data_IF_408186916096
#
_entry.id   IF_408186916096
#
_cell.length_a   1.000
_cell.length_b   1.000
_cell.length_c   1.000
_cell.angle_alpha   90.00
_cell.angle_beta   90.00
_cell.angle_gamma   90.00
#
_symmetry.space_group_name_H-M   'P 1'
#
loop_
_entity.id
_entity.type
_entity.pdbx_description
1 polymer ?
#
# COMPACT_ATOMS: atom_id res chain seq x y z
N UNK A 1 33.15 16.01 9.60
CA UNK A 1 33.62 17.19 11.06
C UNK A 1 35.18 16.91 11.46
N UNK A 2 35.74 18.25 10.93
CA UNK A 2 36.64 18.32 11.05
C UNK A 2 37.24 18.78 12.47
N UNK A 3 38.04 18.11 13.53
CA UNK A 3 38.30 18.48 15.01
C UNK A 3 38.96 19.66 14.81
N UNK A 4 38.97 21.02 15.50
CA UNK A 4 39.64 22.05 15.57
C UNK A 4 40.16 21.24 16.92
N UNK A 5 42.23 21.70 17.08
CA UNK A 5 42.44 21.33 18.27
C UNK A 5 43.01 23.19 18.55
N UNK A 6 42.43 23.14 20.14
CA UNK A 6 43.20 24.18 20.53
C UNK A 6 44.47 24.05 21.34
N UNK A 7 45.74 24.75 20.33
CA UNK A 7 46.92 24.66 21.56
C UNK A 7 47.24 26.22 22.19
N UNK A 8 47.12 26.40 23.10
CA UNK A 8 47.39 27.80 23.90
C UNK A 8 48.67 27.32 24.38
N UNK A 9 50.00 28.17 23.97
CA UNK A 9 51.40 28.24 24.22
C UNK A 9 51.43 29.65 24.92
N UNK A 10 51.46 29.79 26.25
CA UNK A 10 51.84 30.75 27.15
C UNK A 10 53.33 30.75 27.76
N UNK A 11 54.22 31.22 26.84
CA UNK A 11 55.89 31.32 26.88
C UNK A 11 55.86 32.41 28.15
N UNK A 12 55.80 32.04 29.65
CA UNK A 12 56.62 33.33 30.50
C UNK A 12 58.17 33.53 30.69
N UNK A 13 58.12 34.59 29.47
CA UNK A 13 60.02 34.76 29.55
C UNK A 13 60.01 36.21 30.49
N UNK A 14 61.13 36.12 32.09
CA UNK A 14 61.04 37.39 32.72
C UNK A 14 62.15 38.48 32.30
N UNK A 15 61.50 38.62 31.26
CA UNK A 15 62.49 40.44 30.34
C UNK A 15 61.13 40.85 30.40
N UNK A 16 61.22 42.40 30.16
CA UNK A 16 60.13 43.48 29.75
C UNK A 16 60.30 43.18 28.15
N UNK A 17 59.25 42.61 27.77
CA UNK A 17 58.99 42.84 26.64
C UNK A 17 57.62 41.80 26.20
N UNK A 18 57.61 42.68 24.84
CA UNK A 18 55.91 41.96 24.19
C UNK A 18 55.49 40.93 24.21
N UNK A 19 54.12 40.38 25.15
CA UNK A 19 53.34 39.65 25.22
C UNK A 19 52.80 39.43 23.59
N UNK A 20 52.77 38.14 22.69
CA UNK A 20 52.09 37.94 21.50
C UNK A 20 52.04 36.28 21.88
N UNK A 21 50.28 36.16 21.74
CA UNK A 21 49.67 35.38 21.19
C UNK A 21 48.91 35.41 20.08
N UNK A 22 49.57 33.77 19.29
CA UNK A 22 49.02 33.80 17.99
C UNK A 22 48.01 32.45 18.14
N UNK A 23 46.66 33.36 17.53
CA UNK A 23 45.61 32.39 17.41
C UNK A 23 46.16 31.50 16.23
N UNK A 24 46.61 30.06 15.81
CA UNK A 24 46.54 29.53 14.77
C UNK A 24 45.71 28.47 14.68
N UNK A 25 44.60 28.62 13.43
CA UNK A 25 44.41 27.90 12.96
C UNK A 25 44.33 27.12 12.07
N UNK A 26 44.31 25.79 12.05
CA UNK A 26 45.16 24.91 10.44
C UNK A 26 43.26 24.63 10.34
N UNK A 27 43.38 24.03 8.95
CA UNK A 27 42.13 23.54 8.09
C UNK A 27 41.35 24.37 7.47
N UNK A 28 41.32 25.62 7.47
CA UNK A 28 40.35 26.81 6.61
C UNK A 28 40.30 26.35 4.94
N UNK A 29 39.90 26.01 4.03
CA UNK A 29 40.11 26.12 2.94
C UNK A 29 39.37 27.89 1.78
N UNK A 30 39.87 28.01 0.93
CA UNK A 30 39.91 29.38 0.22
C UNK A 30 38.47 30.04 -0.04
N UNK A 31 37.34 29.85 0.39
CA UNK A 31 36.22 30.84 0.47
C UNK A 31 35.65 31.50 1.75
N UNK A 32 36.39 31.53 2.77
CA UNK A 32 35.77 32.09 4.14
C UNK A 32 36.80 33.27 4.38
N UNK A 33 35.43 34.25 4.20
CA UNK A 33 35.88 35.43 5.18
C UNK A 33 36.03 35.50 6.54
N UNK A 34 36.98 35.60 7.83
CA UNK A 34 36.55 35.89 8.91
C UNK A 34 36.60 37.31 8.80
N UNK A 35 35.28 37.45 9.84
CA UNK A 35 34.88 38.80 10.56
C UNK A 35 35.12 38.88 11.41
N UNK A 36 36.53 39.51 12.10
CA UNK A 36 36.52 40.25 13.70
C UNK A 36 35.69 41.09 13.58
N UNK A 37 34.28 41.24 13.79
CA UNK A 37 33.41 42.29 14.87
C UNK A 37 33.89 42.26 15.73
N UNK A 38 34.46 43.81 16.93
CA UNK A 38 34.71 43.58 18.27
C UNK A 38 33.46 45.06 18.30
N UNK A 39 32.59 44.44 19.52
CA UNK A 39 31.99 45.74 20.05
C UNK A 39 32.60 46.60 20.91
N UNK A 40 32.42 47.98 20.66
CA UNK A 40 32.90 49.09 21.19
C UNK A 40 34.80 49.20 21.11
N UNK A 41 34.92 49.21 19.88
CA UNK A 41 36.13 49.89 19.32
C UNK A 41 36.13 50.88 17.81
N UNK A 42 36.61 51.47 17.95
CA UNK A 42 37.03 52.16 16.45
C UNK A 42 37.99 51.15 14.89
N UNK A 43 36.98 51.30 14.06
CA UNK A 43 37.70 50.16 12.83
C UNK A 43 38.37 51.28 12.06
N UNK A 44 39.37 50.74 11.67
CA UNK A 44 41.14 51.16 10.83
C UNK A 44 41.19 50.34 9.42
N UNK A 45 40.61 50.73 8.41
CA UNK A 45 40.97 49.93 7.02
C UNK A 45 42.06 50.46 5.97
N UNK A 46 43.56 50.05 6.29
CA UNK A 46 44.65 50.48 5.60
C UNK A 46 45.88 49.72 5.35
N UNK A 47 46.58 49.24 4.96
CA UNK A 47 47.90 48.42 4.56
C UNK A 47 48.63 49.81 5.39
N UNK A 48 49.73 49.23 5.81
CA UNK A 48 50.35 50.21 6.53
C UNK A 48 52.06 49.69 6.78
N UNK A 49 52.90 50.22 5.61
CA UNK A 49 54.45 50.04 6.72
C UNK A 49 54.25 50.66 7.86
N UNK A 50 55.20 50.47 8.60
CA UNK A 50 55.23 50.31 10.01
C UNK A 50 55.34 51.78 10.67
N UNK A 51 55.44 52.57 9.96
CA UNK A 51 55.95 53.85 10.35
C UNK A 51 54.07 55.41 10.59
N UNK A 52 53.09 54.69 9.84
CA UNK A 52 52.27 55.61 10.14
C UNK A 52 51.17 55.46 11.56
N UNK A 53 51.22 55.24 12.23
CA UNK A 53 50.57 54.89 13.37
C UNK A 53 50.45 56.28 14.47
N UNK A 54 49.15 56.25 14.80
CA UNK A 54 48.63 57.47 15.89
C UNK A 54 49.22 57.25 17.42
N UNK A 55 49.72 58.45 18.06
CA UNK A 55 50.06 58.16 19.01
C UNK A 55 49.35 57.50 20.37
N UNK A 56 47.85 57.79 20.36
CA UNK A 56 47.11 57.26 21.35
C UNK A 56 45.64 56.61 21.30
N UNK A 57 45.95 55.44 20.69
CA UNK A 57 45.37 54.13 20.27
C UNK A 57 45.42 53.09 21.19
N UNK A 58 44.97 53.11 22.35
CA UNK A 58 45.24 51.75 23.19
C UNK A 58 45.17 50.25 22.89
N UNK A 59 44.43 50.15 21.64
CA UNK A 59 44.40 49.39 20.82
C UNK A 59 44.28 49.17 19.73
N UNK A 60 44.42 48.02 18.28
CA UNK A 60 44.53 48.00 16.85
C UNK A 60 44.68 46.88 16.45
N UNK A 61 44.15 46.71 15.54
CA UNK A 61 43.68 45.53 14.78
C UNK A 61 44.38 45.72 13.23
N UNK A 62 45.54 45.30 12.92
CA UNK A 62 45.49 45.19 11.29
C UNK A 62 45.32 43.98 11.11
N UNK A 63 43.79 44.14 10.10
CA UNK A 63 43.18 43.30 9.13
C UNK A 63 44.38 43.06 7.81
N UNK A 64 44.48 42.03 7.45
CA UNK A 64 45.35 41.78 6.35
C UNK A 64 44.00 40.99 5.46
N UNK A 65 43.88 41.88 4.31
CA UNK A 65 42.53 41.10 3.81
C UNK A 65 43.38 39.55 2.64
N UNK A 66 43.22 38.25 3.69
CA UNK A 66 44.11 37.29 3.04
C UNK A 66 43.29 36.58 2.00
N UNK A 67 43.42 37.21 0.67
CA UNK A 67 42.73 36.24 -0.20
C UNK A 67 44.30 35.35 -0.67
N UNK A 68 44.09 34.44 -0.59
CA UNK A 68 44.41 33.21 -1.06
C UNK A 68 46.09 32.18 -0.35
N UNK A 69 45.37 32.27 1.44
CA UNK A 69 46.55 31.93 1.72
C UNK A 69 46.51 31.03 2.82
N UNK A 70 46.76 29.38 2.79
CA UNK A 70 46.23 28.61 4.26
C UNK A 70 46.50 29.44 5.48
N UNK A 71 47.00 30.34 5.85
CA UNK A 71 47.28 30.63 7.54
C UNK A 71 46.58 31.68 7.66
N UNK A 72 45.58 31.96 7.99
CA UNK A 72 44.88 33.52 8.64
C UNK A 72 45.35 33.50 10.17
N UNK A 73 45.69 34.17 10.65
CA UNK A 73 46.07 34.79 12.07
C UNK A 73 45.49 36.05 12.68
N UNK A 74 44.26 35.86 13.41
CA UNK A 74 44.12 37.05 14.10
C UNK A 74 44.85 37.52 15.10
N UNK A 75 45.38 38.88 15.68
CA UNK A 75 46.64 39.05 16.51
C UNK A 75 45.87 39.77 17.48
N UNK A 76 45.83 39.77 18.87
CA UNK A 76 45.09 40.72 20.01
C UNK A 76 46.62 40.51 20.52
N UNK A 77 46.81 41.76 20.98
CA UNK A 77 48.01 42.36 21.77
C UNK A 77 47.25 43.28 22.77
N UNK A 78 47.83 43.62 24.08
CA UNK A 78 47.95 44.14 25.02
C UNK A 78 49.33 44.90 25.32
N UNK A 79 48.83 46.15 25.48
CA UNK A 79 50.20 47.24 26.01
C UNK A 79 50.33 47.28 27.29
N UNK A 80 51.93 47.61 27.40
CA UNK A 80 52.31 47.51 29.14
C UNK A 80 51.10 48.27 30.25
N UNK A 81 51.01 47.01 31.37
CA UNK A 81 49.92 47.69 32.28
C UNK A 81 51.20 47.73 33.38
N UNK A 82 51.13 48.97 33.89
CA UNK A 82 52.12 49.91 35.21
C UNK A 82 52.02 49.47 36.78
N UNK A 83 51.20 47.86 37.29
CA UNK A 83 51.04 47.46 38.34
C UNK A 83 49.68 46.37 38.16
N UNK A 84 49.94 45.40 38.65
CA UNK A 84 49.17 44.07 38.08
C UNK A 84 49.03 43.48 37.55
N UNK A 85 49.65 42.09 37.23
CA UNK A 85 49.19 41.29 36.59
C UNK A 85 47.65 40.86 35.60
N UNK A 86 47.02 41.64 34.30
CA UNK A 86 45.73 40.89 33.79
C UNK A 86 46.07 40.16 32.58
N UNK A 87 45.50 39.12 32.54
CA UNK A 87 45.67 37.95 31.83
C UNK A 87 45.19 38.50 30.68
N UNK A 88 45.14 38.17 29.44
CA UNK A 88 44.03 38.73 28.43
C UNK A 88 42.77 37.43 28.17
N UNK A 89 41.97 38.06 29.12
CA UNK A 89 40.75 36.92 29.04
C UNK A 89 39.84 37.23 27.65
N UNK A 90 40.47 36.02 26.94
CA UNK A 90 39.74 35.72 25.17
C UNK A 90 38.67 34.75 26.13
N UNK A 91 36.95 35.51 26.25
CA UNK A 91 36.38 34.54 26.27
C UNK A 91 35.18 34.71 25.24
N UNK A 92 34.58 33.73 25.09
CA UNK A 92 33.40 33.82 24.03
C UNK A 92 33.56 33.73 22.62
N UNK A 93 35.21 33.37 22.41
CA UNK A 93 35.09 33.28 20.75
C UNK A 93 34.20 32.06 20.15
N UNK A 94 33.96 32.60 19.61
CA UNK A 94 32.65 31.72 18.02
C UNK A 94 33.77 31.79 16.84
N UNK A 95 33.62 30.77 16.62
CA UNK A 95 34.35 30.64 14.88
C UNK A 95 33.10 29.68 14.46
N UNK A 96 32.53 30.45 13.26
CA UNK A 96 31.64 29.94 12.46
C UNK A 96 32.05 29.80 10.89
N UNK A 97 32.29 28.73 10.93
CA UNK A 97 32.74 28.14 9.25
C UNK A 97 31.36 28.20 8.60
N UNK A 98 31.28 29.22 7.50
CA UNK A 98 30.02 29.19 6.27
C UNK A 98 30.39 27.73 5.98
N UNK A 99 29.32 26.76 6.23
CA UNK A 99 29.22 25.52 5.31
C UNK A 99 29.56 25.32 4.62
N UNK A 100 30.21 24.35 3.84
CA UNK A 100 30.44 24.34 2.44
C UNK A 100 29.27 23.76 1.58
N UNK A 101 28.98 24.22 0.92
CA UNK A 101 27.63 24.12 0.47
C UNK A 101 27.93 22.77 -1.08
N UNK A 102 27.25 21.54 -0.96
CA UNK A 102 27.53 20.21 -1.55
C UNK A 102 26.87 20.24 -2.68
N UNK A 103 26.93 20.17 -3.71
CA UNK A 103 26.45 19.51 -4.84
C UNK A 103 25.04 19.18 -4.69
N UNK A 104 23.97 19.52 -5.21
CA UNK A 104 22.55 18.45 -5.10
C UNK A 104 21.96 18.41 -6.39
N UNK A 105 21.54 17.76 -6.46
CA UNK A 105 19.69 17.22 -7.85
C UNK A 105 18.69 17.12 -6.76
N UNK A 106 17.67 18.01 -7.25
CA UNK A 106 16.13 17.30 -7.06
C UNK A 106 15.11 16.88 -8.28
N UNK A 107 14.76 15.93 -8.40
CA UNK A 107 13.58 15.50 -9.13
C UNK A 107 12.06 15.75 -8.39
N UNK A 108 11.22 15.93 -9.38
CA UNK A 108 9.58 15.87 -8.56
C UNK A 108 8.96 15.54 -9.94
N UNK A 109 7.82 14.80 -9.61
CA UNK A 109 7.75 14.09 -8.50
C UNK A 109 9.01 12.68 -9.03
N UNK A 110 9.32 11.65 -7.52
CA UNK A 110 9.78 10.63 -7.44
C UNK A 110 9.57 9.55 -8.33
N UNK A 111 7.93 9.50 -8.56
CA UNK A 111 7.37 7.95 -9.10
C UNK A 111 6.59 9.06 -10.03
N UNK A 112 6.59 7.61 -11.31
CA UNK A 112 5.55 7.68 -12.15
C UNK A 112 5.07 6.12 -12.68
N UNK A 113 3.60 6.75 -12.91
CA UNK A 113 2.55 5.09 -12.93
C UNK A 113 1.99 5.43 -13.95
N UNK A 114 1.68 4.31 -14.56
CA UNK A 114 0.66 3.72 -15.32
C UNK A 114 1.01 3.73 -16.93
N UNK A 115 2.43 3.38 -17.30
CA UNK A 115 3.16 3.39 -18.79
C UNK A 115 2.76 2.40 -19.00
N UNK A 116 0.98 2.24 -19.55
CA UNK A 116 0.12 1.21 -20.12
C UNK A 116 0.16 0.98 -21.46
N UNK A 117 0.16 -0.25 -21.91
CA UNK A 117 -0.11 -0.52 -23.48
C UNK A 117 -0.16 -2.01 -24.12
N UNK A 118 -1.58 -2.48 -24.44
CA UNK A 118 -1.56 -3.68 -25.25
C UNK A 118 -0.53 -3.78 -26.28
N UNK A 119 0.21 -5.20 -26.16
CA UNK A 119 1.26 -5.66 -27.07
C UNK A 119 1.17 -5.13 -28.20
N UNK A 120 2.43 -5.28 -28.56
CA UNK A 120 2.02 -4.45 -30.17
C UNK A 120 1.26 -2.68 -30.63
N UNK A 121 1.05 -2.09 -29.70
CA UNK A 121 0.29 -1.02 -30.15
C UNK A 121 1.44 0.12 -29.15
N UNK A 122 2.91 -0.55 -28.64
CA UNK A 122 3.38 0.65 -27.62
C UNK A 122 3.94 1.19 -28.77
N UNK A 123 4.74 2.71 -28.32
CA UNK A 123 5.09 3.20 -26.59
C UNK A 123 3.87 3.17 -26.52
N UNK A 124 4.40 3.21 -24.54
CA UNK A 124 3.16 4.17 -23.71
C UNK A 124 2.78 5.78 -23.78
N UNK A 125 2.07 6.15 -23.32
CA UNK A 125 1.73 7.61 -23.44
C UNK A 125 2.67 7.99 -22.43
N UNK A 126 3.27 9.30 -22.49
CA UNK A 126 4.04 9.61 -22.26
C UNK A 126 3.88 10.79 -20.86
N UNK A 127 4.32 10.43 -19.89
CA UNK A 127 4.58 11.22 -18.38
C UNK A 127 5.87 12.11 -18.14
N UNK A 128 6.06 12.72 -17.41
CA UNK A 128 6.92 13.89 -17.51
C UNK A 128 7.14 14.13 -15.61
N UNK A 129 8.45 14.18 -15.40
CA UNK A 129 8.97 14.96 -14.23
C UNK A 129 9.93 15.83 -14.58
N UNK A 130 10.13 16.63 -13.21
CA UNK A 130 11.73 17.83 -13.13
C UNK A 130 12.66 17.64 -12.66
N UNK A 131 13.87 18.11 -13.24
CA UNK A 131 15.09 17.66 -12.75
C UNK A 131 15.88 19.32 -12.74
N UNK A 132 16.49 19.11 -11.34
CA UNK A 132 17.21 20.47 -10.99
C UNK A 132 18.54 20.12 -10.18
N UNK A 133 19.12 21.41 -10.33
CA UNK A 133 20.41 21.05 -9.15
C UNK A 133 21.38 22.38 -9.09
N UNK A 134 21.77 22.17 -8.10
CA UNK A 134 22.44 23.59 -7.34
C UNK A 134 23.87 22.64 -6.89
N UNK A 135 25.19 24.17 -7.05
CA UNK A 135 26.51 23.77 -6.39
C UNK A 135 27.11 22.36 -7.14
N UNK A 136 26.82 22.57 -8.29
CA UNK A 136 27.24 21.51 -9.17
C UNK A 136 28.24 21.94 -9.81
N UNK A 137 29.55 20.67 -9.78
CA UNK A 137 30.60 21.43 -10.23
C UNK A 137 30.87 20.04 -11.89
N UNK A 138 29.64 19.35 -12.30
CA UNK A 138 29.57 18.86 -13.12
C UNK A 138 28.25 19.00 -13.76
N UNK A 139 28.31 18.42 -15.21
CA UNK A 139 26.58 17.91 -15.72
C UNK A 139 25.76 17.08 -14.67
N UNK A 140 24.54 17.28 -15.11
CA UNK A 140 23.73 15.99 -14.68
C UNK A 140 24.10 15.51 -15.80
N UNK A 141 23.43 13.70 -15.79
CA UNK A 141 23.23 12.79 -16.41
C UNK A 141 22.23 12.21 -16.01
N UNK A 142 20.83 12.30 -16.72
CA UNK A 142 20.01 11.49 -16.79
C UNK A 142 20.10 10.01 -17.59
N UNK A 143 20.24 8.38 -16.95
CA UNK A 143 19.90 7.72 -17.14
C UNK A 143 19.03 6.84 -17.03
N UNK A 144 17.99 6.24 -18.59
CA UNK A 144 16.87 5.82 -18.28
C UNK A 144 17.26 4.31 -18.07
N UNK A 145 16.73 3.46 -17.75
CA UNK A 145 16.78 2.07 -17.84
C UNK A 145 16.55 1.07 -19.02
N UNK A 146 16.84 -0.04 -19.35
CA UNK A 146 16.17 -0.62 -20.63
C UNK A 146 14.90 -0.45 -20.77
N UNK A 147 14.00 -0.57 -20.24
CA UNK A 147 12.69 -0.25 -21.04
C UNK A 147 11.87 1.02 -21.31
N UNK A 148 12.71 2.04 -20.74
CA UNK A 148 12.04 3.15 -20.50
C UNK A 148 13.07 4.31 -21.16
N UNK A 149 12.50 5.09 -22.08
CA UNK A 149 13.31 6.40 -23.05
C UNK A 149 12.45 7.70 -21.88
N UNK A 150 13.57 8.54 -21.91
CA UNK A 150 13.24 9.97 -21.41
C UNK A 150 14.03 11.48 -22.86
N UNK A 151 12.87 12.08 -23.01
CA UNK A 151 13.29 13.55 -23.48
C UNK A 151 13.10 14.64 -22.91
N UNK A 152 13.78 15.65 -23.44
CA UNK A 152 13.74 16.87 -23.29
C UNK A 152 12.41 17.94 -23.73
N UNK A 153 11.90 17.02 -25.09
CA UNK A 153 10.95 17.40 -26.08
C UNK A 153 9.52 16.21 -26.02
N UNK A 154 8.69 17.14 -25.53
CA UNK A 154 6.93 16.28 -25.51
C UNK A 154 7.44 15.67 -26.99
N UNK A 155 6.81 14.25 -27.35
CA UNK A 155 6.29 13.33 -28.08
C UNK A 155 7.57 13.28 -29.60
N UNK A 156 9.01 13.83 -29.25
CA UNK A 156 9.86 13.50 -30.20
C UNK A 156 11.28 12.86 -29.29
N UNK A 157 12.76 12.81 -30.02
CA UNK A 157 13.96 13.19 -29.08
C UNK A 157 14.02 12.17 -28.06
N UNK A 158 13.27 11.33 -27.93
CA UNK A 158 13.48 9.78 -27.41
C UNK A 158 14.90 9.63 -27.22
N UNK A 159 15.38 9.04 -26.33
CA UNK A 159 16.74 8.38 -26.08
C UNK A 159 17.05 7.79 -24.32
N UNK A 160 17.68 6.83 -24.04
CA UNK A 160 18.13 6.59 -22.64
C UNK A 160 19.43 7.59 -21.50
N UNK A 161 20.11 8.32 -22.59
CA UNK A 161 20.58 9.20 -21.41
C UNK A 161 20.14 10.69 -22.20
N UNK A 162 20.86 11.65 -21.06
CA UNK A 162 20.31 13.58 -21.01
C UNK A 162 21.17 13.65 -19.93
N UNK A 163 22.13 14.82 -21.24
CA UNK A 163 23.16 15.47 -19.99
C UNK A 163 22.64 17.02 -19.87
N UNK A 164 22.31 17.50 -18.41
CA UNK A 164 22.02 18.74 -18.87
C UNK A 164 23.33 19.91 -17.62
N UNK A 165 23.46 20.81 -18.97
CA UNK A 165 25.05 21.25 -18.52
C UNK A 165 24.46 22.53 -17.34
N UNK A 166 25.02 22.80 -16.58
CA UNK A 166 24.58 23.88 -14.91
C UNK A 166 25.27 24.90 -15.83
N UNK A 167 24.80 26.34 -15.35
CA UNK A 167 25.28 27.56 -15.83
C UNK A 167 25.37 27.95 -14.16
N UNK A 168 26.57 28.53 -13.80
CA UNK A 168 27.01 29.11 -12.60
C UNK A 168 26.81 28.14 -11.84
N UNK A 169 26.69 26.65 -11.89
CA UNK A 169 26.75 25.68 -11.03
C UNK A 169 25.32 25.23 -10.97
N UNK A 170 24.41 25.88 -11.33
CA UNK A 170 23.02 25.54 -11.36
C UNK A 170 22.91 24.77 -12.67
N UNK A 171 21.20 24.00 -12.29
CA UNK A 171 20.74 23.80 -13.39
C UNK A 171 18.83 24.35 -13.11
N UNK A 172 18.81 24.74 -13.62
CA UNK A 172 17.03 25.10 -13.45
C UNK A 172 16.13 24.18 -13.87
N UNK A 173 14.99 23.95 -13.34
CA UNK A 173 14.24 23.67 -13.41
C UNK A 173 13.94 22.46 -15.12
N UNK A 174 13.99 21.61 -15.84
CA UNK A 174 13.91 21.35 -16.57
C UNK A 174 12.39 19.93 -17.06
N UNK A 175 11.94 19.92 -17.45
CA UNK A 175 10.97 18.75 -17.44
C UNK A 175 11.39 17.85 -18.28
N UNK A 176 11.33 16.55 -17.68
CA UNK A 176 12.04 14.93 -18.34
C UNK A 176 10.63 14.96 -18.87
N UNK A 177 10.28 14.59 -20.26
CA UNK A 177 9.33 13.54 -20.63
C UNK A 177 9.90 11.94 -20.75
N UNK A 178 8.72 11.09 -20.05
CA UNK A 178 9.41 9.80 -19.59
C UNK A 178 8.15 8.84 -20.06
N UNK A 179 8.69 7.67 -21.00
CA UNK A 179 7.73 6.59 -21.84
C UNK A 179 8.39 5.38 -21.39
N UNK A 180 7.40 4.35 -21.32
CA UNK A 180 7.90 2.70 -21.52
C UNK A 180 7.69 2.53 -23.33
N UNK A 181 8.83 1.71 -23.56
CA UNK A 181 8.95 1.77 -25.14
C UNK A 181 8.60 1.15 -25.79
N UNK A 182 8.16 0.86 -27.45
CA UNK A 182 7.07 -0.21 -27.99
C UNK A 182 8.05 -1.19 -28.24
N UNK A 183 7.65 -2.03 -28.46
CA UNK A 183 7.62 -3.37 -29.07
C UNK A 183 7.97 -4.18 -27.83
N UNK A 184 8.50 -4.48 -26.45
CA UNK A 184 8.30 -4.94 -25.70
C UNK A 184 7.25 -6.30 -25.09
N UNK A 185 7.70 -7.22 -24.86
CA UNK A 185 6.88 -8.63 -24.48
C UNK A 185 5.72 -8.26 -23.30
N UNK A 186 4.76 -9.01 -22.91
CA UNK A 186 3.30 -8.97 -22.14
C UNK A 186 4.48 -9.29 -20.86
N UNK A 187 4.29 -8.08 -19.97
CA UNK A 187 5.19 -8.02 -18.73
C UNK A 187 4.78 -6.67 -17.73
N UNK A 188 5.21 -6.73 -17.07
CA UNK A 188 5.54 -5.47 -15.88
C UNK A 188 6.51 -4.47 -15.61
N UNK A 189 7.24 -3.65 -16.15
CA UNK A 189 8.05 -2.99 -16.34
C UNK A 189 8.15 -2.38 -15.31
N UNK A 190 8.96 -2.16 -14.35
CA UNK A 190 9.09 -1.34 -12.80
C UNK A 190 10.39 -1.25 -12.74
N UNK A 191 10.90 -0.18 -12.98
CA UNK A 191 12.61 0.09 -12.95
C UNK A 191 12.79 1.97 -12.70
N UNK A 192 14.06 2.03 -12.42
CA UNK A 192 14.07 3.61 -12.29
C UNK A 192 14.57 4.10 -13.33
N UNK A 193 14.81 5.83 -13.54
CA UNK A 193 15.42 6.86 -14.30
C UNK A 193 16.40 7.13 -12.64
N UNK A 194 17.96 7.43 -13.23
CA UNK A 194 19.01 7.87 -12.34
C UNK A 194 19.11 8.66 -12.61
N UNK A 195 19.04 10.32 -11.99
CA UNK A 195 20.14 11.24 -12.43
C UNK A 195 21.19 11.38 -11.28
N UNK A 196 21.87 11.88 -11.77
CA UNK A 196 23.77 11.55 -11.07
C UNK A 196 24.50 13.23 -11.75
N UNK A 197 25.42 13.35 -10.86
CA UNK A 197 26.51 14.26 -11.27
C UNK A 197 27.75 14.39 -9.94
N UNK A 198 28.58 14.86 -10.50
CA UNK A 198 29.87 14.60 -9.68
C UNK A 198 29.59 15.64 -8.45
N UNK A 199 29.65 14.78 -6.60
CA UNK A 199 30.17 14.96 -5.83
C UNK A 199 28.45 15.41 -5.20
N UNK A 200 27.47 15.07 -5.70
CA UNK A 200 25.85 15.17 -6.09
C UNK A 200 25.50 13.49 -5.31
N UNK A 201 24.68 13.70 -4.47
CA UNK A 201 23.61 12.27 -3.95
C UNK A 201 22.96 11.75 -5.08
N UNK A 202 22.76 11.31 -5.93
CA UNK A 202 22.17 10.82 -6.99
C UNK A 202 20.91 10.43 -6.47
N UNK A 203 19.77 10.85 -7.36
CA UNK A 203 18.42 10.73 -7.64
C UNK A 203 17.95 9.68 -8.12
N UNK A 204 16.65 9.15 -7.95
CA UNK A 204 15.81 8.21 -9.09
C UNK A 204 14.45 8.88 -8.91
N UNK A 205 14.19 8.47 -10.07
CA UNK A 205 12.86 8.34 -10.25
C UNK A 205 12.21 6.98 -10.66
N UNK A 206 11.31 6.32 -9.87
CA UNK A 206 10.88 5.09 -10.28
C UNK A 206 9.35 5.19 -11.03
N UNK A 207 9.67 4.04 -12.41
CA UNK A 207 8.71 4.28 -13.46
C UNK A 207 8.11 2.87 -13.15
N UNK A 208 6.79 2.47 -13.13
CA UNK A 208 5.88 1.47 -13.04
C UNK A 208 4.96 1.34 -14.25
N UNK A 209 4.57 0.61 -15.07
CA UNK A 209 4.01 0.24 -16.25
C UNK A 209 4.05 -1.09 -16.72
N UNK A 210 3.00 -1.22 -17.96
CA UNK A 210 2.66 -2.97 -17.96
C UNK A 210 2.37 -3.36 -19.83
N UNK A 211 2.69 -3.95 -20.06
CA UNK A 211 2.40 -4.17 -21.16
C UNK A 211 1.30 -5.58 -21.30
N UNK A 212 0.12 -4.81 -21.39
CA UNK A 212 -1.02 -5.74 -21.10
C UNK A 212 -1.37 -6.68 -22.27
N UNK A 213 -1.44 -7.50 -22.21
CA UNK A 213 -2.14 -8.91 -23.11
C UNK A 213 -2.91 -8.22 -24.32
N UNK A 214 -3.88 -8.94 -25.22
CA UNK A 214 -4.30 -8.57 -26.32
C UNK A 214 -5.86 -8.47 -25.75
N UNK A 215 -6.95 -7.90 -25.66
CA UNK A 215 -8.39 -7.28 -25.08
C UNK A 215 -8.70 -8.67 -26.43
N UNK A 216 -9.45 -9.41 -25.29
CA UNK A 216 -10.89 -10.45 -26.29
C UNK A 216 -11.48 -9.62 -27.35
N UNK A 217 -11.19 -10.17 -28.78
CA UNK A 217 -12.58 -9.28 -29.66
C UNK A 217 -14.14 -9.68 -29.15
N UNK A 218 -14.47 -10.24 -28.27
CA UNK A 218 -15.92 -10.79 -28.86
C UNK A 218 -16.84 -10.75 -26.98
N UNK A 219 -17.70 -10.96 -26.69
CA UNK A 219 -18.44 -10.90 -25.36
C UNK A 219 -18.55 -12.47 -25.61
N UNK A 220 -19.12 -13.42 -24.66
CA UNK A 220 -19.75 -14.50 -24.75
C UNK A 220 -21.11 -13.99 -25.21
N UNK A 221 -21.52 -15.22 -25.15
CA UNK A 221 -22.74 -15.16 -26.15
C UNK A 221 -23.84 -16.32 -24.90
N UNK A 222 -25.33 -16.11 -24.96
CA UNK A 222 -26.33 -17.04 -24.18
C UNK A 222 -25.81 -16.86 -23.04
N UNK A 223 -25.33 -15.36 -22.12
CA UNK A 223 -25.41 -15.40 -20.49
C UNK A 223 -26.99 -15.61 -20.00
N UNK A 224 -26.89 -16.69 -19.16
CA UNK A 224 -28.16 -16.35 -18.23
C UNK A 224 -27.88 -16.75 -17.05
N UNK A 225 -29.05 -16.87 -16.36
CA UNK A 225 -28.93 -16.72 -15.00
C UNK A 225 -30.10 -17.33 -14.45
N UNK A 226 -30.33 -18.82 -13.82
CA UNK A 226 -31.06 -19.66 -13.62
C UNK A 226 -30.66 -20.59 -11.65
N UNK A 227 -31.92 -19.74 -11.20
CA UNK A 227 -32.20 -19.94 -9.40
C UNK A 227 -32.37 -21.54 -9.36
N UNK A 228 -31.34 -22.08 -8.93
CA UNK A 228 -31.63 -23.76 -8.55
C UNK A 228 -31.82 -24.31 -7.51
N UNK A 229 -32.02 -23.41 -6.14
CA UNK A 229 -32.54 -23.61 -5.32
C UNK A 229 -32.47 -22.32 -4.68
N UNK A 230 -33.53 -22.42 -3.34
CA UNK A 230 -33.48 -20.69 -2.32
C UNK A 230 -32.08 -20.19 -2.03
N UNK A 231 -30.94 -20.79 -2.07
CA UNK A 231 -29.72 -20.12 -1.75
C UNK A 231 -28.69 -20.50 -3.12
N UNK A 232 -29.20 -20.96 -4.15
CA UNK A 232 -28.31 -21.06 -5.73
C UNK A 232 -28.48 -20.61 -6.91
N UNK A 233 -28.05 -19.47 -7.66
CA UNK A 233 -27.81 -19.50 -8.68
C UNK A 233 -26.92 -20.11 -9.44
N UNK A 234 -27.26 -20.81 -10.64
CA UNK A 234 -26.39 -21.43 -11.70
C UNK A 234 -26.35 -20.47 -13.19
N UNK A 235 -25.11 -20.16 -13.78
CA UNK A 235 -24.95 -19.46 -14.79
C UNK A 235 -24.45 -20.33 -15.86
N UNK A 236 -24.66 -19.54 -17.12
CA UNK A 236 -24.12 -20.76 -18.22
C UNK A 236 -24.07 -19.32 -18.99
N UNK A 237 -23.32 -20.07 -20.30
CA UNK A 237 -22.80 -19.00 -21.36
C UNK A 237 -22.27 -20.01 -22.16
N UNK A 238 -21.84 -19.49 -23.48
CA UNK A 238 -21.43 -19.58 -24.67
C UNK A 238 -19.64 -18.86 -25.20
N UNK A 239 -18.58 -19.46 -24.84
CA UNK A 239 -17.13 -19.10 -24.58
C UNK A 239 -16.90 -18.54 -25.58
N UNK A 240 -16.27 -17.39 -25.56
CA UNK A 240 -15.87 -16.23 -26.60
C UNK A 240 -14.37 -16.65 -27.30
N UNK A 241 -13.61 -15.59 -27.69
CA UNK A 241 -12.11 -15.63 -27.70
C UNK A 241 -11.17 -14.94 -26.48
N UNK A 242 -11.44 -15.79 -24.97
CA UNK A 242 -10.96 -15.29 -24.28
C UNK A 242 -10.19 -16.40 -23.44
N UNK A 243 -8.95 -15.81 -22.83
CA UNK A 243 -8.64 -17.39 -21.60
C UNK A 243 -9.38 -17.70 -20.67
N UNK A 244 -9.96 -16.32 -20.23
CA UNK A 244 -10.68 -16.52 -18.75
C UNK A 244 -12.17 -15.50 -18.51
N UNK A 245 -12.78 -15.86 -17.75
CA UNK A 245 -13.80 -14.65 -17.57
C UNK A 245 -13.46 -14.51 -15.46
N UNK A 246 -14.35 -13.36 -15.74
CA UNK A 246 -14.70 -12.94 -14.36
C UNK A 246 -15.78 -12.33 -14.33
N UNK A 247 -16.55 -13.56 -13.52
CA UNK A 247 -18.22 -12.95 -12.95
C UNK A 247 -18.28 -12.03 -11.98
N UNK A 248 -19.03 -11.19 -12.22
CA UNK A 248 -19.11 -10.23 -10.76
C UNK A 248 -20.43 -10.06 -10.26
N UNK A 249 -21.26 -10.20 -9.29
CA UNK A 249 -22.82 -10.28 -9.45
C UNK A 249 -22.66 -8.78 -8.58
N UNK A 250 -24.22 -8.69 -7.78
CA UNK A 250 -24.93 -7.79 -7.00
C UNK A 250 -26.11 -7.72 -6.57
N UNK A 251 -26.63 -7.68 -5.36
CA UNK A 251 -27.89 -7.65 -4.94
C UNK A 251 -28.62 -7.03 -4.95
N UNK A 252 -28.49 -5.86 -5.63
CA UNK A 252 -28.93 -4.25 -5.45
C UNK A 252 -29.55 -3.88 -6.68
N UNK A 253 -28.46 -4.02 -8.12
CA UNK A 253 -28.34 -3.43 -9.11
C UNK A 253 -27.36 -3.69 -10.01
N UNK A 254 -27.75 -3.92 -11.80
CA UNK A 254 -26.54 -4.05 -12.46
C UNK A 254 -25.75 -2.86 -11.94
N UNK A 255 -26.03 -1.75 -11.89
CA UNK A 255 -25.24 -0.56 -11.80
C UNK A 255 -23.93 -0.46 -9.92
N UNK A 256 -24.13 -1.18 -9.63
CA UNK A 256 -23.21 -1.58 -8.32
C UNK A 256 -22.69 -2.18 -8.91
N UNK A 257 -22.58 -3.04 -10.13
CA UNK A 257 -21.37 -4.17 -10.42
C UNK A 257 -20.08 -2.73 -11.48
N UNK A 258 -19.02 -2.42 -10.41
CA UNK A 258 -18.42 -1.25 -11.10
C UNK A 258 -17.29 -2.76 -12.24
N UNK A 259 -17.10 -2.26 -13.22
CA UNK A 259 -16.19 -2.94 -14.09
C UNK A 259 -15.01 -2.73 -13.38
N UNK A 260 -14.05 -4.01 -13.82
CA UNK A 260 -12.82 -4.43 -13.19
C UNK A 260 -11.88 -3.21 -14.25
N UNK A 261 -10.73 -3.23 -13.79
CA UNK A 261 -9.52 -2.30 -14.21
C UNK A 261 -8.64 -3.52 -15.09
N UNK A 262 -7.80 -2.98 -16.01
CA UNK A 262 -7.09 -3.65 -16.68
C UNK A 262 -5.65 -3.66 -15.63
N UNK A 263 -4.95 -4.74 -15.60
CA UNK A 263 -3.76 -4.71 -14.94
C UNK A 263 -3.75 -5.15 -13.81
N UNK A 264 -5.41 -4.92 -13.27
CA UNK A 264 -6.03 -5.21 -11.66
C UNK A 264 -6.72 -6.77 -11.70
N UNK A 265 -5.95 -7.60 -11.45
CA UNK A 265 -6.65 -9.12 -11.12
C UNK A 265 -7.43 -8.47 -9.77
N UNK A 266 -8.70 -9.52 -10.23
CA UNK A 266 -9.84 -9.11 -9.40
C UNK A 266 -9.57 -10.79 -8.37
N UNK A 267 -9.66 -11.07 -7.21
CA UNK A 267 -9.88 -12.38 -6.49
C UNK A 267 -11.08 -12.79 -6.27
N UNK A 268 -11.20 -13.52 -6.28
CA UNK A 268 -13.02 -14.41 -5.91
C UNK A 268 -12.88 -14.35 -4.78
N UNK A 269 -14.87 -14.45 -4.61
CA UNK A 269 -15.47 -13.92 -3.21
C UNK A 269 -16.61 -14.43 -3.18
N UNK A 270 -17.62 -13.77 -2.53
CA UNK A 270 -19.09 -14.72 -2.92
C UNK A 270 -19.61 -14.24 -4.12
N UNK A 271 -19.57 -13.15 -4.42
CA UNK A 271 -20.48 -12.17 -6.02
C UNK A 271 -19.05 -12.41 -6.91
N UNK A 272 -18.06 -12.66 -6.64
CA UNK A 272 -16.77 -12.55 -7.60
C UNK A 272 -16.35 -13.96 -7.98
N UNK A 273 -16.00 -14.57 -9.12
CA UNK A 273 -15.60 -15.47 -9.42
C UNK A 273 -15.01 -15.40 -10.85
N UNK A 274 -13.46 -15.97 -10.71
CA UNK A 274 -13.04 -16.18 -12.03
C UNK A 274 -12.58 -17.70 -12.35
N UNK A 275 -13.53 -17.63 -13.60
CA UNK A 275 -13.74 -18.95 -14.35
C UNK A 275 -12.62 -19.23 -15.58
N UNK A 276 -11.96 -20.11 -15.97
CA UNK A 276 -11.40 -20.59 -16.93
C UNK A 276 -12.28 -20.85 -18.48
N UNK A 277 -11.59 -19.88 -19.38
CA UNK A 277 -12.15 -20.81 -20.79
C UNK A 277 -12.40 -22.15 -21.04
N UNK A 278 -13.80 -22.67 -21.54
CA UNK A 278 -14.01 -24.16 -21.71
C UNK A 278 -15.02 -24.38 -20.66
N UNK A 279 -15.35 -23.77 -19.31
CA UNK A 279 -16.20 -24.20 -18.58
C UNK A 279 -17.02 -24.08 -18.67
N UNK A 280 -18.07 -23.24 -19.31
CA UNK A 280 -19.25 -22.39 -19.54
C UNK A 280 -20.30 -22.52 -18.52
N UNK A 281 -20.28 -22.67 -17.47
CA UNK A 281 -20.91 -22.71 -16.09
C UNK A 281 -20.41 -22.39 -15.01
N UNK A 282 -20.96 -21.84 -14.48
CA UNK A 282 -20.30 -21.33 -13.02
C UNK A 282 -21.80 -20.99 -11.58
N UNK A 283 -21.66 -22.02 -10.76
CA UNK A 283 -22.45 -21.62 -9.06
C UNK A 283 -22.12 -20.85 -8.48
N UNK A 284 -22.89 -20.15 -8.03
CA UNK A 284 -23.30 -19.22 -6.65
C UNK A 284 -24.26 -19.47 -5.47
N UNK A 285 -23.25 -19.33 -4.85
CA UNK A 285 -24.26 -20.32 -3.39
C UNK A 285 -24.01 -19.68 -2.22
N UNK A 286 -24.57 -19.74 -1.46
CA UNK A 286 -24.82 -19.54 0.03
C UNK A 286 -25.63 -18.37 -0.04
N UNK A 287 -26.70 -17.90 -1.24
CA UNK A 287 -27.53 -16.59 -1.65
C UNK A 287 -28.64 -16.61 -0.75
N UNK A 288 -29.03 -15.28 -0.32
CA UNK A 288 -30.07 -15.13 0.02
C UNK A 288 -31.40 -15.61 0.23
N UNK A 289 -32.23 -16.31 0.57
CA UNK A 289 -33.42 -16.72 -0.41
C UNK A 289 -34.60 -15.70 -0.85
N UNK A 290 -35.47 -15.84 -1.68
CA UNK A 290 -36.32 -14.73 -2.25
C UNK A 290 -35.53 -13.45 -2.44
N UNK A 291 -34.09 -13.73 -3.20
CA UNK A 291 -33.57 -12.49 -3.42
C UNK A 291 -32.97 -12.56 -4.44
N UNK A 292 -32.81 -11.01 -5.43
CA UNK A 292 -33.03 -10.95 -6.89
C UNK A 292 -31.06 -10.56 -6.92
N UNK A 293 -30.35 -11.55 -7.39
CA UNK A 293 -29.26 -11.22 -7.72
C UNK A 293 -28.86 -10.59 -9.66
N UNK A 294 -27.83 -9.96 -9.99
CA UNK A 294 -27.52 -8.96 -10.81
C UNK A 294 -26.25 -9.36 -10.81
N UNK A 295 -26.06 -9.91 -12.16
CA UNK A 295 -24.59 -10.42 -12.75
C UNK A 295 -24.18 -9.78 -14.17
N UNK A 296 -22.86 -9.48 -14.13
CA UNK A 296 -22.32 -9.48 -15.30
C UNK A 296 -20.49 -10.10 -15.62
N UNK A 297 -20.57 -10.75 -16.49
CA UNK A 297 -19.60 -11.19 -17.08
C UNK A 297 -18.29 -10.71 -17.94
N UNK A 298 -17.50 -10.59 -17.34
CA UNK A 298 -16.46 -9.92 -18.27
C UNK A 298 -14.76 -10.71 -18.97
N UNK A 299 -14.77 -10.73 -19.48
CA UNK A 299 -13.89 -11.88 -20.77
C UNK A 299 -12.47 -11.08 -20.36
N UNK A 300 -11.41 -11.91 -20.13
CA UNK A 300 -10.07 -11.19 -20.09
C UNK A 300 -8.96 -12.43 -20.53
N UNK A 301 -7.82 -12.06 -20.88
CA UNK A 301 -6.65 -12.14 -21.44
C UNK A 301 -5.61 -11.75 -20.39
N UNK A 302 -4.10 -12.50 -20.32
CA UNK A 302 -3.25 -12.22 -19.24
C UNK A 302 -3.88 -12.77 -17.68
N UNK A 303 -2.60 -12.54 -17.15
CA UNK A 303 -2.77 -12.78 -15.06
C UNK A 303 -1.95 -11.60 -14.78
N UNK A 304 -2.25 -11.27 -13.58
CA UNK A 304 -1.95 -10.69 -12.44
C UNK A 304 -1.82 -8.98 -13.39
N UNK A 305 -0.30 -8.26 -12.98
CA UNK A 305 -0.74 -6.82 -13.75
C UNK A 305 -1.12 -6.97 -15.43
N UNK A 306 -0.77 -7.88 -16.48
CA UNK A 306 -0.89 -8.08 -17.36
C UNK A 306 -2.12 -8.27 -18.52
N UNK A 307 -3.07 -8.07 -17.60
CA UNK A 307 -4.92 -8.47 -17.72
C UNK A 307 -5.21 -7.38 -18.62
N UNK A 308 -5.42 -7.91 -19.06
CA UNK A 308 -6.17 -6.88 -20.15
C UNK A 308 -8.35 -7.37 -20.45
N UNK A 309 -9.18 -6.71 -19.61
CA UNK A 309 -10.73 -7.03 -19.70
C UNK A 309 -11.23 -6.29 -20.67
N UNK A 310 -12.55 -7.38 -21.52
CA UNK A 310 -13.46 -6.73 -22.48
C UNK A 310 -14.25 -6.20 -21.63
N UNK A 311 -14.55 -4.80 -21.57
CA UNK A 311 -15.44 -4.47 -20.60
C UNK A 311 -16.29 -2.96 -21.85
N UNK A 312 -15.79 -2.98 -23.20
CA UNK A 312 -16.80 -2.36 -24.28
C UNK A 312 -16.79 -3.20 -25.06
N UNK A 313 -18.34 -3.31 -25.71
CA UNK A 313 -19.58 -2.35 -25.47
C UNK A 313 -19.85 -3.24 -24.14
N UNK A 314 -21.22 -2.58 -23.62
CA UNK A 314 -21.72 -2.94 -22.31
C UNK A 314 -21.69 -5.01 -22.07
N UNK A 315 -20.76 -5.16 -21.35
CA UNK A 315 -20.95 -6.28 -20.88
C UNK A 315 -22.06 -7.27 -21.37
N UNK A 316 -22.46 -8.86 -21.55
CA UNK A 316 -23.23 -9.41 -21.15
C UNK A 316 -23.92 -9.50 -19.32
N UNK A 317 -25.07 -9.50 -19.19
CA UNK A 317 -26.07 -9.42 -18.32
C UNK A 317 -26.53 -10.29 -17.74
N UNK A 318 -27.24 -10.68 -16.66
CA UNK A 318 -28.14 -11.99 -16.39
C UNK A 318 -28.54 -11.83 -14.89
N UNK A 319 -29.64 -11.86 -14.61
CA UNK A 319 -30.14 -11.59 -12.97
C UNK A 319 -31.42 -13.23 -13.53
N UNK A 320 -31.24 -13.44 -11.63
CA UNK A 320 -32.29 -14.40 -11.38
C UNK A 320 -32.34 -14.51 -10.28
N UNK A 321 -34.02 -14.71 -8.94
CA UNK A 321 -33.80 -14.66 -7.92
C UNK A 321 -33.84 -15.62 -7.60
N UNK A 322 -33.52 -16.25 -6.05
CA UNK A 322 -33.56 -17.67 -5.67
C UNK A 322 -34.77 -17.62 -5.18
N UNK A 323 -35.45 -18.91 -5.31
CA UNK A 323 -36.04 -19.73 -4.58
C UNK A 323 -36.69 -19.01 -3.45
N UNK A 324 -38.09 -19.19 -3.22
CA UNK A 324 -38.33 -19.08 -1.89
C UNK A 324 -37.98 -20.14 -0.92
N UNK A 325 -37.69 -19.92 0.57
CA UNK A 325 -37.46 -20.80 1.39
C UNK A 325 -38.54 -21.13 1.94
N UNK A 326 -39.33 -22.30 2.25
CA UNK A 326 -39.79 -22.95 3.24
C UNK A 326 -40.17 -21.96 4.75
N UNK A 327 -40.74 -21.22 4.90
CA UNK A 327 -41.05 -21.04 6.13
C UNK A 327 -40.87 -21.52 7.70
N UNK A 328 -39.76 -21.74 8.26
CA UNK A 328 -39.88 -22.47 9.44
C UNK A 328 -40.68 -22.86 10.29
N UNK A 329 -41.58 -24.09 10.03
CA UNK A 329 -42.90 -24.37 10.58
C UNK A 329 -42.47 -25.11 12.34
N UNK A 330 -43.18 -24.45 13.17
CA UNK A 330 -42.42 -25.24 14.84
C UNK A 330 -43.57 -26.13 14.97
N UNK A 331 -42.87 -27.52 14.82
CA UNK A 331 -43.83 -28.14 15.09
C UNK A 331 -43.35 -28.93 16.90
N UNK A 332 -44.44 -29.24 17.80
CA UNK A 332 -44.26 -29.87 19.32
C UNK A 332 -44.67 -31.19 18.95
N UNK A 333 -43.85 -31.91 19.88
CA UNK A 333 -43.89 -33.53 20.36
C UNK A 333 -45.04 -33.03 21.25
N UNK A 334 -46.65 -33.87 20.78
CA UNK A 334 -47.17 -34.27 21.66
C UNK A 334 -47.47 -35.94 21.97
N UNK A 335 -46.53 -37.08 21.10
CA UNK A 335 -46.51 -38.37 20.82
C UNK A 335 -46.45 -38.89 22.35
N UNK A 336 -46.60 -39.96 22.79
CA UNK A 336 -46.67 -41.02 23.84
C UNK A 336 -45.62 -41.29 23.92
N UNK A 337 -45.21 -42.18 24.77
CA UNK A 337 -43.75 -42.55 25.34
C UNK A 337 -43.57 -43.78 24.27
N UNK A 338 -42.54 -43.98 23.26
CA UNK A 338 -42.42 -45.00 22.47
C UNK A 338 -43.31 -44.44 20.84
N UNK A 339 -43.82 -43.57 21.19
CA UNK A 339 -44.76 -43.03 19.69
C UNK A 339 -43.12 -42.95 18.84
N UNK A 340 -43.40 -43.11 17.55
CA UNK A 340 -42.78 -43.29 16.11
C UNK A 340 -42.71 -41.76 15.68
N UNK A 341 -41.55 -40.91 15.55
CA UNK A 341 -41.40 -39.62 14.96
C UNK A 341 -41.56 -39.35 13.43
N UNK A 342 -42.00 -40.53 12.94
CA UNK A 342 -42.72 -40.45 11.61
C UNK A 342 -44.18 -40.28 11.47
N UNK A 343 -44.86 -40.01 12.35
CA UNK A 343 -46.73 -40.47 12.71
C UNK A 343 -46.55 -38.98 12.75
N UNK A 344 -47.18 -38.42 11.82
CA UNK A 344 -47.38 -37.13 11.92
C UNK A 344 -48.64 -36.27 13.08
N UNK A 345 -49.28 -36.95 13.17
CA UNK A 345 -50.43 -36.61 14.59
C UNK A 345 -49.45 -37.00 15.91
N UNK A 346 -47.90 -37.00 16.19
CA UNK A 346 -47.34 -37.14 16.93
C UNK A 346 -46.71 -35.40 17.34
N UNK A 347 -47.28 -34.72 16.18
CA UNK A 347 -46.52 -33.26 16.09
C UNK A 347 -47.66 -32.53 16.27
N UNK A 348 -47.67 -31.30 16.69
CA UNK A 348 -48.76 -30.11 16.52
C UNK A 348 -48.30 -29.02 16.12
N UNK A 349 -48.50 -28.48 15.07
CA UNK A 349 -49.60 -28.82 14.21
C UNK A 349 -48.95 -30.24 12.88
N UNK A 350 -50.00 -31.33 12.91
CA UNK A 350 -49.48 -32.38 12.26
C UNK A 350 -48.54 -32.09 11.46
N UNK A 351 -47.36 -33.09 11.20
CA UNK A 351 -46.37 -32.88 10.19
C UNK A 351 -46.15 -33.69 9.14
N UNK A 352 -47.50 -33.56 8.30
CA UNK A 352 -47.61 -34.02 6.89
C UNK A 352 -46.44 -33.87 6.29
N UNK A 353 -45.95 -32.28 5.59
CA UNK A 353 -44.93 -32.51 4.93
C UNK A 353 -43.36 -31.71 5.34
N UNK A 354 -43.11 -32.52 6.35
CA UNK A 354 -41.25 -32.67 6.45
C UNK A 354 -40.60 -31.70 6.34
N UNK A 355 -39.97 -30.30 6.38
CA UNK A 355 -39.38 -29.33 5.62
C UNK A 355 -37.89 -29.72 6.20
N UNK A 356 -36.34 -29.45 5.68
CA UNK A 356 -35.30 -29.26 6.04
C UNK A 356 -34.79 -28.02 7.08
N UNK A 357 -36.37 -26.95 7.11
CA UNK A 357 -36.72 -25.47 8.14
C UNK A 357 -37.08 -26.28 9.74
N UNK A 358 -37.77 -27.12 9.52
CA UNK A 358 -38.79 -27.24 10.30
C UNK A 358 -38.03 -27.16 11.66
N UNK A 359 -38.97 -26.56 12.84
CA UNK A 359 -38.52 -26.53 14.05
C UNK A 359 -38.63 -27.36 14.96
N UNK A 360 -37.94 -28.21 15.46
CA UNK A 360 -39.02 -29.75 16.62
C UNK A 360 -38.85 -28.87 18.01
N UNK A 361 -39.74 -29.09 18.51
CA UNK A 361 -39.47 -28.85 20.05
C UNK A 361 -40.31 -29.97 21.04
N UNK A 362 -39.47 -30.23 21.84
CA UNK A 362 -39.91 -31.11 22.69
C UNK A 362 -39.92 -30.89 24.16
N UNK A 363 -41.15 -30.33 24.64
CA UNK A 363 -41.46 -29.53 25.72
C UNK A 363 -42.09 -30.14 27.12
N UNK A 364 -42.06 -31.09 26.78
CA UNK A 364 -42.77 -32.20 28.53
C UNK A 364 -42.28 -33.65 28.40
N UNK A 365 -42.31 -33.80 29.61
CA UNK A 365 -42.30 -35.37 30.23
C UNK A 365 -40.94 -35.78 29.59
N UNK A 366 -40.97 -37.20 30.33
CA UNK A 366 -39.73 -38.50 30.12
C UNK A 366 -40.10 -38.69 29.20
N UNK A 367 -39.72 -39.16 27.69
CA UNK A 367 -40.04 -39.95 26.41
C UNK A 367 -39.33 -40.26 25.70
N UNK A 368 -39.28 -41.84 24.95
CA UNK A 368 -38.47 -42.64 24.12
C UNK A 368 -39.05 -41.68 22.68
N UNK A 369 -38.29 -41.56 21.62
CA UNK A 369 -39.06 -41.32 20.49
C UNK A 369 -38.40 -42.39 19.35
N UNK A 370 -39.11 -43.50 18.88
CA UNK A 370 -38.63 -43.99 17.83
C UNK A 370 -39.00 -43.52 16.55
N UNK A 371 -38.11 -44.56 15.89
CA UNK A 371 -37.83 -44.20 14.23
C UNK A 371 -37.68 -43.39 13.27
N UNK A 372 -36.79 -42.42 14.33
CA UNK A 372 -35.96 -41.28 13.75
C UNK A 372 -35.72 -41.47 12.18
N UNK A 373 -35.70 -41.10 11.55
CA UNK A 373 -35.36 -41.23 9.79
C UNK A 373 -34.00 -40.51 9.77
N UNK A 374 -33.22 -40.81 8.79
CA UNK A 374 -32.05 -39.82 8.32
C UNK A 374 -32.75 -38.64 7.27
N UNK A 375 -33.06 -37.29 7.92
CA UNK A 375 -33.97 -36.27 7.65
C UNK A 375 -32.94 -34.99 8.03
N UNK A 376 -33.12 -33.92 7.09
CA UNK A 376 -32.27 -32.55 7.51
C UNK A 376 -33.34 -31.59 8.18
N UNK A 377 -33.32 -31.05 9.14
CA UNK A 377 -34.36 -30.13 10.44
C UNK A 377 -33.65 -28.28 10.27
N UNK A 378 -33.99 -28.18 11.03
CA UNK A 378 -33.86 -26.06 10.42
C UNK A 378 -33.38 -26.24 12.22
N UNK A 379 -33.85 -26.81 13.27
CA UNK A 379 -33.87 -26.85 14.64
C UNK A 379 -34.06 -28.05 15.69
N UNK A 380 -33.59 -28.72 16.58
CA UNK A 380 -33.94 -28.99 17.28
C UNK A 380 -33.72 -28.49 18.85
N UNK A 381 -35.01 -28.37 19.44
CA UNK A 381 -35.07 -27.78 21.16
C UNK A 381 -35.83 -28.76 22.13
N UNK A 382 -34.86 -28.83 22.97
CA UNK A 382 -35.60 -29.81 24.71
C UNK A 382 -35.74 -28.67 25.41
N UNK A 383 -37.13 -28.56 25.82
CA UNK A 383 -37.29 -27.18 26.71
C UNK A 383 -38.16 -27.65 27.74
N UNK A 384 -38.12 -26.71 28.72
CA UNK A 384 -39.74 -27.31 29.88
C UNK A 384 -39.18 -28.71 30.91
N UNK A 385 -38.17 -28.92 31.05
CA UNK A 385 -37.83 -29.68 32.04
C UNK A 385 -38.23 -31.31 31.08
N UNK A 386 -38.13 -31.23 29.83
CA UNK A 386 -38.18 -32.66 29.10
C UNK A 386 -37.20 -33.26 28.67
N UNK A 387 -37.14 -34.54 29.51
CA UNK A 387 -36.03 -35.84 29.29
C UNK A 387 -36.18 -36.84 28.16
N UNK A 388 -35.99 -36.53 26.60
CA UNK A 388 -35.97 -37.16 25.31
C UNK A 388 -34.67 -37.95 25.02
N UNK A 389 -35.46 -39.52 24.74
CA UNK A 389 -33.99 -40.31 24.42
C UNK A 389 -34.70 -40.59 22.49
N UNK A 390 -33.90 -40.34 21.65
CA UNK A 390 -33.79 -40.75 20.56
C UNK A 390 -33.49 -42.09 20.19
N UNK A 391 -34.25 -42.65 19.33
CA UNK A 391 -34.21 -44.02 19.01
C UNK A 391 -34.00 -44.09 17.47
N UNK A 392 -33.39 -44.13 16.69
CA UNK A 392 -33.69 -44.89 15.26
C UNK A 392 -33.82 -46.33 14.95
N UNK A 393 -34.39 -46.63 13.88
CA UNK A 393 -35.05 -47.97 12.77
C UNK A 393 -33.06 -48.40 12.72
N UNK A 394 -32.31 -47.68 12.69
CA UNK A 394 -31.23 -48.60 11.43
C UNK A 394 -29.93 -47.28 12.14
N UNK A 395 -29.02 -47.37 11.05
CA UNK A 395 -28.14 -46.30 11.17
C UNK A 395 -28.30 -44.64 10.02
N UNK A 396 -28.87 -44.29 10.89
CA UNK A 396 -29.83 -42.94 10.44
C UNK A 396 -28.66 -41.80 10.82
N UNK A 397 -29.15 -40.64 10.29
CA UNK A 397 -27.99 -39.36 10.32
C UNK A 397 -29.12 -37.93 10.42
N UNK A 398 -29.69 -37.61 11.70
CA UNK A 398 -30.44 -36.27 11.47
C UNK A 398 -29.64 -34.88 11.66
N UNK A 399 -29.17 -34.18 10.61
CA UNK A 399 -28.62 -33.23 10.27
C UNK A 399 -29.35 -31.85 10.43
N UNK A 400 -29.01 -31.41 11.43
CA UNK A 400 -29.56 -29.83 11.45
C UNK A 400 -28.83 -28.80 10.92
N UNK A 401 -29.47 -27.83 9.82
CA UNK A 401 -28.74 -26.76 8.99
C UNK A 401 -28.84 -25.48 8.98
N UNK A 402 -29.42 -25.31 10.48
CA UNK A 402 -29.26 -24.13 11.26
C UNK A 402 -30.36 -23.15 10.77
N UNK A 403 -30.71 -21.97 11.52
CA UNK A 403 -31.16 -21.19 10.93
C UNK A 403 -31.09 -20.11 12.37
N UNK A 404 -32.00 -19.08 12.23
CA UNK A 404 -31.55 -17.44 13.11
C UNK A 404 -32.20 -18.43 14.74
N UNK A 405 -30.94 -17.98 15.75
CA UNK A 405 -30.74 -18.62 16.86
C UNK A 405 -30.06 -20.02 17.20
N UNK A 406 -30.06 -20.69 18.10
CA UNK A 406 -29.76 -21.70 18.84
C UNK A 406 -30.61 -22.80 17.54
N UNK A 407 -29.63 -23.75 16.79
CA UNK A 407 -29.95 -24.32 16.28
C UNK A 407 -30.19 -25.73 16.68
N UNK A 408 -29.25 -26.14 17.87
CA UNK A 408 -29.19 -27.25 18.92
C UNK A 408 -29.61 -26.63 19.97
N UNK A 409 -30.91 -26.90 20.88
CA UNK A 409 -31.10 -25.99 22.38
C UNK A 409 -31.54 -27.38 23.30
N UNK A 410 -30.34 -27.38 24.59
CA UNK A 410 -31.34 -28.60 25.61
C UNK A 410 -31.42 -27.27 26.64
N UNK A 411 -32.38 -26.77 27.07
CA UNK A 411 -32.75 -26.10 28.21
C UNK A 411 -32.20 -26.41 29.41
N UNK A 412 -31.43 -25.52 30.46
CA UNK A 412 -31.65 -26.05 32.02
C UNK A 412 -32.56 -27.01 32.61
N UNK A 413 -31.85 -28.58 32.65
CA UNK A 413 -33.36 -29.16 33.79
C UNK A 413 -33.39 -30.11 32.98
N UNK A 414 -33.10 -29.85 31.46
CA UNK A 414 -33.54 -31.35 29.88
C UNK A 414 -32.76 -31.77 30.28
N UNK A 415 -32.88 -33.05 29.51
CA UNK A 415 -32.48 -34.29 28.56
C UNK A 415 -32.23 -33.99 26.89
N UNK A 416 -31.10 -34.72 26.48
CA UNK A 416 -31.52 -34.85 25.17
C UNK A 416 -30.36 -36.66 25.02
N UNK A 417 -31.18 -37.53 24.89
CA UNK A 417 -30.14 -38.65 24.84
C UNK A 417 -30.53 -39.59 23.68
N UNK A 418 -29.49 -39.96 23.37
CA UNK A 418 -29.60 -41.59 22.18
C UNK A 418 -29.34 -42.66 22.12
N UNK A 419 -30.14 -43.59 21.87
CA UNK A 419 -30.15 -44.74 22.51
C UNK A 419 -29.14 -45.49 21.57
N UNK A 420 -28.60 -46.89 22.09
CA UNK A 420 -27.73 -47.45 21.59
C UNK A 420 -28.16 -48.91 20.59
N UNK A 421 -29.56 -48.92 20.74
CA UNK A 421 -29.45 -50.25 20.00
C UNK A 421 -29.78 -50.18 18.17
N UNK A 422 -30.06 -48.56 18.19
CA UNK A 422 -29.28 -48.21 16.45
C UNK A 422 -27.91 -46.81 16.60
N UNK A 423 -27.20 -47.19 15.57
CA UNK A 423 -26.38 -45.64 15.41
C UNK A 423 -27.67 -44.75 14.94
N UNK A 424 -27.77 -43.88 15.68
CA UNK A 424 -27.96 -42.32 15.17
C UNK A 424 -27.09 -41.65 15.28
N UNK A 425 -26.58 -40.91 14.40
CA UNK A 425 -25.52 -39.54 14.25
C UNK A 425 -26.82 -38.26 14.10
N UNK A 426 -26.31 -37.60 15.17
CA UNK A 426 -26.71 -35.73 15.18
C UNK A 426 -25.65 -34.96 14.54
N UNK A 427 -26.16 -34.47 12.82
CA UNK A 427 -24.92 -33.75 12.24
C UNK A 427 -24.86 -32.30 12.51
N UNK A 428 -24.62 -31.38 13.33
CA UNK A 428 -24.67 -29.81 12.72
C UNK A 428 -23.94 -29.13 11.68
#
# INVERSE_FOLDING_TARGET
MKKIYLMLFALACSFTGWGQTIIALNDFDATTTLPVTMSGGTEYIGSSTSSDRPENASFYVSSQTAYGKTNGSAKVTSESTTSSAQALGIDDVSITANGETSPSISVNPTSLSGFNYVVGSGPSSEQSFTVSGQNLTGNITLTAPTDYDISTTSGSEFTNTIELVPSGGSVNSTTIYTRLKGGLSVGIYNESITASSTGATSQQVSCSGAVLNTEPANHVANFTANATSSSEIQLTWTDADASSYLIKGSSTSYADIVAPVDGTSKSDGALVKNVASGAQSCNFTGLSPNQTYYFKIYHYNGTGGTINYKTSPEPPQANATTRSQPTATTYTWIGSDGASWQVATNWDPNRTTPQNTDILVFNSGTKTVTAVPTQTIGQLKVTDGAKITLQASGGNTLTINGDVGDDLYVASGCELNISASNILTISL
#
